data_IF_804369981718
#
_entry.id   IF_804369981718
#
_cell.length_a   1.000
_cell.length_b   1.000
_cell.length_c   1.000
_cell.angle_alpha   90.00
_cell.angle_beta   90.00
_cell.angle_gamma   90.00
#
_symmetry.space_group_name_H-M   'P 1'
#
loop_
_entity.id
_entity.type
_entity.pdbx_description
1 polymer ?
#
# COMPACT_ATOMS: atom_id res chain seq x y z
N UNK A 1 21.70 9.21 21.08
CA UNK A 1 20.58 7.86 20.75
C UNK A 1 19.52 8.61 20.53
N UNK A 2 19.04 9.84 21.11
CA UNK A 2 17.64 10.48 20.74
C UNK A 2 17.63 11.11 19.04
N UNK A 3 18.79 11.57 19.04
CA UNK A 3 18.78 11.84 17.33
C UNK A 3 18.53 10.51 16.59
N UNK A 4 19.03 9.62 16.39
CA UNK A 4 18.95 8.59 15.84
C UNK A 4 17.45 7.91 15.43
N UNK A 5 16.90 8.15 17.03
CA UNK A 5 15.55 7.47 16.99
C UNK A 5 14.37 8.21 16.08
N UNK A 6 14.88 9.61 16.23
CA UNK A 6 14.20 10.74 15.09
C UNK A 6 14.68 10.11 13.66
N UNK A 7 15.77 9.82 13.53
CA UNK A 7 15.90 9.96 11.28
C UNK A 7 15.51 8.06 11.75
N UNK A 8 15.40 7.37 12.30
CA UNK A 8 14.62 5.74 12.01
C UNK A 8 13.09 6.00 11.54
N UNK A 9 12.78 6.87 12.82
CA UNK A 9 11.27 7.39 12.59
C UNK A 9 10.59 8.31 11.14
N UNK A 10 11.87 8.96 11.36
CA UNK A 10 11.45 9.61 9.75
C UNK A 10 11.15 8.66 8.54
N UNK A 11 12.24 7.61 8.64
CA UNK A 11 12.61 7.05 7.53
C UNK A 11 11.69 5.92 7.37
N UNK A 12 10.55 5.14 8.19
CA UNK A 12 9.91 4.50 8.71
C UNK A 12 8.60 5.43 8.00
N UNK A 13 8.63 6.43 8.29
CA UNK A 13 7.18 7.45 7.96
C UNK A 13 7.56 7.36 6.55
N UNK A 14 8.17 7.52 5.68
CA UNK A 14 8.63 8.03 4.25
C UNK A 14 8.24 6.67 3.85
N UNK A 15 8.96 5.45 4.40
CA UNK A 15 8.85 3.94 3.55
C UNK A 15 7.00 3.78 3.60
N UNK A 16 6.44 3.78 5.23
CA UNK A 16 5.30 3.74 4.92
C UNK A 16 4.33 4.36 3.60
N UNK A 17 4.77 5.53 3.67
CA UNK A 17 4.00 6.87 2.70
C UNK A 17 4.30 6.30 1.31
N UNK A 18 5.70 5.76 1.07
CA UNK A 18 5.86 5.03 -0.55
C UNK A 18 4.63 3.94 -0.43
N UNK A 19 5.12 3.25 0.41
CA UNK A 19 4.20 1.86 0.50
C UNK A 19 2.96 1.67 0.50
N UNK A 20 2.19 3.04 0.76
CA UNK A 20 0.81 2.94 0.58
C UNK A 20 0.33 4.19 -0.59
N UNK A 21 1.41 4.79 -0.81
CA UNK A 21 1.10 5.18 -2.08
C UNK A 21 0.81 4.20 -3.72
N UNK A 22 2.08 3.39 -3.66
CA UNK A 22 1.87 2.44 -4.19
C UNK A 22 1.21 1.53 -4.22
N UNK A 23 0.38 0.91 -2.95
CA UNK A 23 -0.50 0.20 -2.76
C UNK A 23 -2.41 0.75 -3.70
N UNK A 24 -2.26 1.91 -3.33
CA UNK A 24 -3.46 2.80 -4.01
C UNK A 24 -3.78 2.46 -5.34
N UNK A 25 -2.08 2.71 -5.85
CA UNK A 25 -1.76 2.82 -7.35
C UNK A 25 -2.32 1.35 -8.00
N UNK A 26 -1.39 0.21 -7.34
CA UNK A 26 -1.97 -1.13 -7.48
C UNK A 26 -3.60 -1.60 -8.00
N UNK A 27 -3.83 -1.37 -6.66
CA UNK A 27 -5.20 -1.00 -6.51
C UNK A 27 -6.17 -0.67 -7.74
N UNK A 28 -6.06 0.74 -7.31
CA UNK A 28 -6.37 1.42 -9.24
C UNK A 28 -6.23 0.35 -10.23
N UNK A 29 -5.05 0.25 -10.35
CA UNK A 29 -4.31 -0.50 -11.72
C UNK A 29 -5.30 -1.75 -12.02
N UNK A 30 -5.67 -2.71 -11.11
CA UNK A 30 -6.53 -3.88 -11.09
C UNK A 30 -7.39 -3.65 -10.75
N UNK A 31 -8.34 -2.42 -10.43
CA UNK A 31 -9.83 -2.28 -10.72
C UNK A 31 -10.30 -1.36 -12.03
N UNK A 32 -9.36 -0.69 -12.63
CA UNK A 32 -9.50 0.02 -13.94
C UNK A 32 -9.17 -1.11 -14.83
N UNK A 33 -8.04 -2.01 -15.16
CA UNK A 33 -7.92 -2.99 -16.23
C UNK A 33 -8.86 -3.99 -15.72
N UNK A 34 -9.48 -4.66 -14.96
CA UNK A 34 -10.28 -5.52 -14.98
C UNK A 34 -12.19 -5.32 -14.27
N UNK A 35 -12.12 -4.41 -13.96
CA UNK A 35 -13.25 -4.64 -13.05
C UNK A 35 -14.22 -3.18 -13.64
N UNK A 36 -13.62 -2.09 -14.08
CA UNK A 36 -14.14 -0.69 -14.23
C UNK A 36 -13.03 -0.60 -15.63
N UNK A 37 -13.45 -1.07 -16.76
CA UNK A 37 -12.45 -0.31 -18.09
C UNK A 37 -12.91 0.85 -18.78
N UNK A 38 -13.89 1.77 -18.26
CA UNK A 38 -14.21 2.70 -19.28
C UNK A 38 -13.36 3.59 -18.12
N UNK A 39 -12.75 3.78 -17.41
CA UNK A 39 -11.80 5.23 -17.07
C UNK A 39 -10.43 4.28 -17.51
N UNK A 40 -9.67 5.10 -17.93
CA UNK A 40 -8.25 4.81 -18.02
C UNK A 40 -7.15 5.45 -17.24
N UNK A 41 -6.88 5.11 -16.15
CA UNK A 41 -5.98 5.62 -15.18
C UNK A 41 -4.59 6.82 -16.44
N UNK A 42 -5.06 8.31 -15.63
CA UNK A 42 -3.83 9.26 -16.67
C UNK A 42 -2.70 9.56 -15.52
N UNK A 43 -1.49 9.60 -15.76
CA UNK A 43 -0.29 10.25 -14.68
C UNK A 43 -1.04 11.70 -13.94
N UNK A 44 -2.47 12.15 -14.25
CA UNK A 44 -2.75 13.30 -13.25
C UNK A 44 -3.20 12.32 -12.20
N UNK A 45 -4.31 11.14 -12.55
CA UNK A 45 -4.64 10.44 -11.39
C UNK A 45 -3.34 9.81 -10.35
N UNK A 46 -1.98 9.73 -10.72
CA UNK A 46 -1.20 9.32 -9.97
C UNK A 46 -0.50 10.49 -9.25
N UNK A 47 -0.96 11.52 -9.57
CA UNK A 47 0.27 12.37 -8.58
C UNK A 47 -0.91 13.31 -8.28
N UNK A 48 -2.23 13.74 -8.81
CA UNK A 48 -3.43 14.74 -8.39
C UNK A 48 -4.38 14.22 -7.18
N UNK A 49 -4.62 13.23 -7.37
CA UNK A 49 -6.08 12.15 -7.19
C UNK A 49 -5.26 11.20 -5.67
N UNK A 50 -5.36 11.59 -5.11
CA UNK A 50 -4.82 10.82 -3.66
C UNK A 50 -5.72 10.42 -2.74
N UNK A 51 -6.75 9.45 -3.17
CA UNK A 51 -8.00 9.09 -2.51
C UNK A 51 -7.59 7.91 -1.34
N UNK A 52 -7.55 8.76 -0.30
CA UNK A 52 -7.12 7.45 0.49
C UNK A 52 -8.22 6.61 1.23
N UNK A 53 -8.93 6.78 0.41
CA UNK A 53 -10.50 5.51 0.52
C UNK A 53 -9.93 4.16 -0.13
N UNK A 54 -8.92 4.24 -1.34
CA UNK A 54 -8.58 3.41 -2.29
C UNK A 54 -7.61 2.49 -1.28
N UNK A 55 -7.09 2.62 -0.15
CA UNK A 55 -6.63 2.32 0.82
C UNK A 55 -7.27 1.05 1.22
N UNK A 56 -8.67 1.09 1.70
CA UNK A 56 -9.45 0.41 2.29
C UNK A 56 -10.21 -0.22 1.16
N UNK A 57 -10.41 0.28 0.03
CA UNK A 57 -11.22 -0.56 -0.83
C UNK A 57 -11.00 -1.87 -1.28
N UNK A 58 -12.51 -2.68 -0.60
CA UNK A 58 -12.13 -4.45 -1.00
C UNK A 58 -12.60 -4.26 -2.59
N UNK A 59 -11.43 -5.64 -2.93
CA UNK A 59 -11.45 -5.79 -4.66
C UNK A 59 -11.31 -7.74 -4.23
N UNK A 60 -12.49 -8.42 -4.89
CA UNK A 60 -12.19 -9.48 -4.69
C UNK A 60 -11.21 -10.26 -5.77
N UNK A 61 -10.90 -10.47 -5.26
CA UNK A 61 -9.23 -11.13 -6.03
C UNK A 61 -9.40 -12.48 -6.50
N UNK A 62 -9.65 -13.19 -5.69
CA UNK A 62 -10.72 -14.49 -6.08
C UNK A 62 -11.04 -14.98 -7.04
N UNK A 63 -12.52 -14.06 -7.23
CA UNK A 63 -13.61 -13.81 -8.33
C UNK A 63 -12.50 -13.09 -9.67
N UNK A 64 -11.66 -12.57 -9.56
CA UNK A 64 -10.94 -11.65 -10.18
C UNK A 64 -10.06 -12.58 -10.98
N UNK A 65 -9.25 -13.60 -10.25
CA UNK A 65 -8.31 -14.67 -10.70
C UNK A 65 -9.37 -15.79 -11.52
N UNK A 66 -10.48 -16.24 -10.86
CA UNK A 66 -11.37 -17.26 -11.76
C UNK A 66 -11.96 -16.96 -12.83
N UNK A 67 -12.13 -15.48 -13.13
CA UNK A 67 -12.66 -14.82 -14.27
C UNK A 67 -11.18 -14.79 -15.68
N UNK A 68 -9.73 -14.50 -14.68
CA UNK A 68 -8.90 -14.41 -15.80
C UNK A 68 -7.63 -15.24 -15.23
N UNK A 69 -8.24 -16.53 -15.60
CA UNK A 69 -7.22 -17.98 -15.04
C UNK A 69 -5.72 -17.78 -15.45
N UNK A 70 -5.48 -17.30 -16.86
CA UNK A 70 -4.14 -17.31 -17.26
C UNK A 70 -3.14 -15.80 -17.38
N UNK A 71 -4.26 -14.75 -16.62
CA UNK A 71 -3.92 -13.35 -16.98
C UNK A 71 -2.12 -13.57 -15.71
N UNK A 72 -1.71 -13.55 -16.33
CA UNK A 72 0.22 -13.53 -15.68
C UNK A 72 0.21 -12.09 -14.92
N UNK A 73 -0.13 -10.74 -15.49
CA UNK A 73 -0.25 -9.25 -15.06
C UNK A 73 -1.00 -9.69 -14.00
N UNK A 74 -2.16 -9.48 -14.06
CA UNK A 74 -3.02 -9.71 -12.60
C UNK A 74 -2.33 -10.47 -11.50
N UNK A 75 -1.97 -11.52 -11.92
CA UNK A 75 -1.35 -12.52 -10.61
C UNK A 75 0.00 -11.83 -10.07
N UNK A 76 0.22 -11.25 -10.46
CA UNK A 76 2.15 -9.98 -10.64
C UNK A 76 1.20 -8.81 -9.54
N UNK A 77 -0.02 -8.58 -10.20
CA UNK A 77 -0.50 -7.09 -9.45
C UNK A 77 -1.32 -7.43 -8.16
N UNK A 78 -1.60 -8.73 -7.76
CA UNK A 78 -2.51 -9.50 -6.71
C UNK A 78 -1.32 -9.61 -6.18
N UNK A 79 -0.44 -10.03 -6.26
CA UNK A 79 0.98 -10.74 -5.23
C UNK A 79 1.68 -9.67 -4.95
N UNK A 80 1.62 -7.98 -5.78
CA UNK A 80 2.16 -6.73 -5.24
C UNK A 80 1.71 -6.77 -4.61
N UNK A 81 0.41 -6.33 -4.76
CA UNK A 81 -0.54 -6.07 -3.38
C UNK A 81 -0.88 -6.54 -1.83
N UNK A 82 -0.40 -7.68 -1.94
CA UNK A 82 -0.14 -8.58 -0.72
C UNK A 82 1.10 -8.58 -0.28
N UNK A 83 2.02 -8.07 -0.73
CA UNK A 83 3.41 -7.81 -0.48
C UNK A 83 3.29 -6.51 -0.12
N UNK A 84 2.73 -5.27 -0.90
CA UNK A 84 2.84 -4.25 -0.16
C UNK A 84 1.85 -3.84 1.03
N UNK A 85 0.78 -4.29 1.52
CA UNK A 85 -0.03 -4.83 2.82
C UNK A 85 0.99 -5.20 4.23
N UNK A 86 2.02 -6.28 4.14
CA UNK A 86 3.07 -6.68 4.68
C UNK A 86 4.10 -5.77 4.95
N UNK A 87 4.33 -5.22 4.27
CA UNK A 87 5.44 -4.17 4.28
C UNK A 87 4.54 -3.34 4.84
N UNK A 88 3.47 -2.12 4.50
CA UNK A 88 2.98 -1.05 5.44
C UNK A 88 2.95 -1.56 6.70
N UNK A 89 2.72 -3.10 7.42
CA UNK A 89 2.45 -3.34 8.52
C UNK A 89 4.06 -3.28 9.69
N UNK A 90 4.97 -3.53 8.92
CA UNK A 90 6.17 -3.45 9.63
C UNK A 90 6.43 -2.07 10.18
N UNK A 91 6.73 -0.79 9.69
CA UNK A 91 7.09 1.00 9.84
C UNK A 91 5.74 0.99 11.45
N UNK A 92 4.91 0.11 11.05
CA UNK A 92 3.42 0.67 12.11
C UNK A 92 4.00 0.01 13.62
N UNK A 93 4.72 -0.92 13.29
CA UNK A 93 4.78 -2.05 14.71
C UNK A 93 5.91 -2.04 14.95
N UNK A 94 7.27 -1.62 14.24
CA UNK A 94 7.98 -0.56 15.04
C UNK A 94 8.25 0.48 15.82
N UNK A 95 7.28 1.44 14.92
CA UNK A 95 6.82 2.69 15.92
C UNK A 95 6.30 2.72 16.84
N UNK A 96 5.45 1.47 17.07
CA UNK A 96 4.66 1.37 18.21
C UNK A 96 5.69 1.04 19.11
N UNK A 97 6.93 -0.18 18.80
CA UNK A 97 7.33 -0.43 19.78
C UNK A 97 8.36 0.48 20.57
N UNK A 98 9.08 1.42 19.75
CA UNK A 98 9.64 2.90 19.75
C UNK A 98 8.87 3.71 20.81
N UNK A 99 7.63 3.89 20.52
CA UNK A 99 6.89 5.03 21.39
C UNK A 99 6.54 4.34 22.89
N UNK A 100 6.17 2.81 22.83
CA UNK A 100 5.89 1.95 24.09
C UNK A 100 6.81 1.81 24.76
N UNK A 101 8.20 1.60 24.24
CA UNK A 101 9.61 2.13 25.00
C UNK A 101 9.68 3.27 25.75
N UNK A 102 9.74 4.29 25.33
CA UNK A 102 9.80 5.68 25.69
C UNK A 102 9.21 5.56 26.68
N UNK A 103 7.57 5.28 26.77
CA UNK A 103 6.78 5.50 28.12
C UNK A 103 7.02 4.53 28.96
N UNK A 104 7.86 3.39 28.94
CA UNK A 104 7.98 2.62 30.14
C UNK A 104 8.73 3.13 30.63
N UNK A 105 9.91 3.96 30.18
CA UNK A 105 11.37 4.46 30.87
C UNK A 105 11.07 5.86 31.46
N UNK A 106 9.62 6.53 31.25
CA UNK A 106 9.55 8.06 31.73
C UNK A 106 8.46 7.54 33.01
#
# INVERSE_FOLDING_TARGET
MKQCLIIIELVCGLVLVLALSRLTFVKKSIYYGWIDKNKKITLFDYVGQYDGAWIFKSIDYNELLSANPNDSLLKEYINEVRILKIISIIPVSITGMIVLGNICIL
#
